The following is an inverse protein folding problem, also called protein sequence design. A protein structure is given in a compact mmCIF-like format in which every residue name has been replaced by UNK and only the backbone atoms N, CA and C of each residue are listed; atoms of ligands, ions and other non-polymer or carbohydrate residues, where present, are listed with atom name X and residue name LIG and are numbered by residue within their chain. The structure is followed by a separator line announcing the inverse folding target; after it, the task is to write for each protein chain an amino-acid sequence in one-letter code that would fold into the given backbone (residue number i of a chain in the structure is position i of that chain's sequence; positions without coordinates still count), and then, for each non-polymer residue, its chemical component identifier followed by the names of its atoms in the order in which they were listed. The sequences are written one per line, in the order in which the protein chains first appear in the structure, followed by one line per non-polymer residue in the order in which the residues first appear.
data_IF_781296514910
#
_entry.id   IF_781296514910
#
_cell.length_a   1.000
_cell.length_b   1.000
_cell.length_c   1.000
_cell.angle_alpha   90.00
_cell.angle_beta   90.00
_cell.angle_gamma   90.00
#
_symmetry.space_group_name_H-M   'P 1'
#
loop_
_entity.id
_entity.type
_entity.pdbx_description
1 polymer ?
#
# COMPACT_ATOMS: atom_id res chain seq x y z
N UNK A 1 39.45 10.46 -4.72
CA UNK A 1 37.70 10.24 -5.44
C UNK A 1 37.01 9.22 -5.91
N UNK A 2 36.46 8.49 -5.12
CA UNK A 2 35.89 7.29 -5.25
C UNK A 2 33.80 7.99 -5.77
N UNK A 3 33.37 7.97 -6.92
CA UNK A 3 31.78 8.73 -7.15
C UNK A 3 31.04 7.16 -6.62
N UNK A 4 30.86 6.88 -5.63
CA UNK A 4 29.98 5.50 -5.79
C UNK A 4 28.53 6.19 -5.73
N UNK A 5 27.59 6.27 -6.87
CA UNK A 5 26.66 6.72 -7.28
C UNK A 5 25.70 5.41 -6.61
N UNK A 6 25.40 5.07 -5.03
CA UNK A 6 24.58 4.49 -4.67
C UNK A 6 22.96 5.15 -4.99
N UNK A 7 22.52 4.87 -6.09
CA UNK A 7 20.97 4.99 -6.03
C UNK A 7 20.77 4.32 -5.59
N UNK A 8 19.61 5.08 -4.47
CA UNK A 8 18.13 5.16 -4.13
C UNK A 8 17.92 3.92 -3.62
N UNK A 9 18.64 2.99 -2.74
CA UNK A 9 17.80 1.79 -1.94
C UNK A 9 16.98 2.73 -0.41
N UNK A 10 16.21 3.37 -1.20
CA UNK A 10 14.97 3.65 -0.66
C UNK A 10 13.96 2.69 0.26
N UNK A 11 14.79 1.75 0.83
CA UNK A 11 14.11 0.70 1.37
C UNK A 11 12.90 0.99 2.28
N UNK A 12 12.22 0.75 1.37
CA UNK A 12 10.18 1.34 1.51
C UNK A 12 10.12 0.22 2.77
N UNK A 13 10.27 1.44 4.22
CA UNK A 13 9.84 0.78 5.55
C UNK A 13 8.56 -0.73 4.85
N UNK A 14 9.06 -2.29 5.66
CA UNK A 14 7.65 -2.39 5.53
C UNK A 14 6.45 -1.90 6.26
N UNK A 15 5.26 -1.97 5.54
CA UNK A 15 3.83 -1.41 6.27
C UNK A 15 3.31 -2.12 7.34
N UNK A 16 3.66 -1.98 8.67
CA UNK A 16 3.12 -2.82 9.65
C UNK A 16 1.61 -2.27 9.14
N UNK A 17 1.15 -3.81 8.68
CA UNK A 17 -0.41 -4.16 9.00
C UNK A 17 -1.56 -4.40 10.35
N UNK A 18 -1.69 -3.15 10.52
CA UNK A 18 -2.12 -3.41 12.11
C UNK A 18 -3.49 -3.42 12.03
N UNK A 19 -4.48 -4.28 12.49
CA UNK A 19 -5.65 -4.55 12.53
C UNK A 19 -6.59 -3.41 12.60
N UNK A 20 -6.23 -1.84 12.63
CA UNK A 20 -7.33 -0.84 12.34
C UNK A 20 -6.71 -0.51 11.17
N UNK A 21 -5.40 -0.66 10.87
CA UNK A 21 -5.58 -0.43 9.18
C UNK A 21 -5.81 -1.46 8.50
N UNK A 22 -6.33 -2.56 8.38
CA UNK A 22 -6.50 -3.53 7.51
C UNK A 22 -8.14 -3.38 7.68
N UNK A 23 -8.87 -2.74 8.53
CA UNK A 23 -10.20 -3.01 9.05
C UNK A 23 -10.69 -1.43 7.79
N UNK A 24 -9.84 -0.52 8.08
CA UNK A 24 -9.93 0.60 7.30
C UNK A 24 -9.72 -0.18 5.42
N UNK A 25 -8.73 -0.54 5.36
CA UNK A 25 -8.62 -1.28 3.70
C UNK A 25 -9.50 -1.82 3.32
N UNK A 26 -10.32 -2.82 4.34
CA UNK A 26 -11.80 -3.90 3.70
C UNK A 26 -12.73 -2.78 3.80
N UNK A 27 -13.01 -1.99 4.83
CA UNK A 27 -14.30 -0.83 4.35
C UNK A 27 -13.95 -0.10 2.98
N UNK A 28 -12.83 -0.01 2.76
CA UNK A 28 -12.48 0.99 1.01
C UNK A 28 -12.62 0.52 0.07
N UNK A 29 -12.35 -1.34 0.15
CA UNK A 29 -12.60 -2.25 -0.79
C UNK A 29 -14.31 -2.63 -1.00
N UNK A 30 -15.03 -1.85 0.56
CA UNK A 30 -16.02 -3.32 0.59
C UNK A 30 -17.18 -1.43 -0.15
N UNK A 31 -16.73 -0.14 0.33
CA UNK A 31 -17.30 1.15 -0.42
C UNK A 31 -16.50 1.13 -1.57
N UNK A 32 -15.75 0.65 -2.36
CA UNK A 32 -15.07 0.86 -3.54
C UNK A 32 -16.26 -0.26 -4.61
N UNK A 33 -16.17 -1.23 -3.69
CA UNK A 33 -16.64 -2.87 -4.94
C UNK A 33 -15.65 -3.60 -5.10
N UNK A 34 -15.83 -4.39 -6.21
CA UNK A 34 -14.84 -5.31 -6.86
C UNK A 34 -14.17 -5.17 -7.99
N UNK A 35 -14.96 -4.25 -8.58
CA UNK A 35 -14.27 -3.43 -9.79
C UNK A 35 -13.49 -2.28 -9.48
N UNK A 36 -13.99 -1.53 -8.48
CA UNK A 36 -13.27 -0.29 -8.34
C UNK A 36 -12.50 -0.05 -7.25
N UNK A 37 -11.78 -1.85 -6.51
CA UNK A 37 -11.24 -1.80 -5.61
C UNK A 37 -9.41 -2.28 -6.14
N UNK A 38 -9.20 -1.04 -6.69
CA UNK A 38 -7.55 -1.29 -7.00
C UNK A 38 -6.80 -0.13 -6.16
N UNK A 39 -5.31 -0.90 -6.33
CA UNK A 39 -4.63 -0.14 -5.03
C UNK A 39 -4.78 0.93 -5.22
N UNK A 40 -4.86 1.76 -6.43
CA UNK A 40 -4.61 3.52 -6.58
C UNK A 40 -5.27 3.95 -5.54
N UNK A 41 -7.45 3.61 -6.10
CA UNK A 41 -8.34 3.33 -5.38
C UNK A 41 -8.55 3.39 -3.89
N UNK A 42 -7.91 2.22 -3.53
CA UNK A 42 -7.61 2.03 -2.53
C UNK A 42 -6.79 2.94 -1.32
N UNK A 43 -5.92 3.01 -1.96
CA UNK A 43 -4.84 4.21 -1.36
C UNK A 43 -5.35 5.59 -1.09
N UNK A 44 -6.41 6.13 -2.51
CA UNK A 44 -6.85 7.56 -2.47
C UNK A 44 -8.05 7.25 -1.32
N UNK A 45 -8.69 6.98 -0.86
CA UNK A 45 -9.37 6.35 0.19
C UNK A 45 -8.86 6.32 1.69
N UNK A 46 -7.98 5.33 1.29
CA UNK A 46 -7.53 5.21 2.68
C UNK A 46 -6.74 6.81 3.46
N UNK A 47 -6.28 7.52 2.58
CA UNK A 47 -5.61 8.55 2.44
C UNK A 47 -4.61 8.49 3.93
N UNK A 48 -4.19 7.50 3.73
CA UNK A 48 -2.59 7.33 4.73
C UNK A 48 -1.61 7.93 3.83
N UNK A 49 -0.85 9.01 4.22
CA UNK A 49 0.49 9.73 3.93
C UNK A 49 1.54 8.79 4.02
N UNK A 50 1.67 7.87 5.03
CA UNK A 50 2.59 6.99 5.08
C UNK A 50 2.38 5.53 4.39
N UNK A 51 1.40 5.30 3.28
CA UNK A 51 1.59 4.28 2.70
C UNK A 51 1.73 5.00 1.20
N UNK A 52 2.25 3.19 0.32
CA UNK A 52 2.54 3.69 -0.94
C UNK A 52 1.33 2.71 -1.66
N UNK A 53 1.01 2.91 -2.95
CA UNK A 53 0.51 2.57 -3.88
C UNK A 53 1.00 1.07 -3.90
N UNK A 54 2.33 0.72 -3.88
CA UNK A 54 3.11 -0.56 -4.05
C UNK A 54 2.80 -1.41 -2.94
N UNK A 55 2.44 -0.63 -1.95
CA UNK A 55 2.40 -1.54 -0.30
C UNK A 55 1.20 -1.97 -0.42
N UNK A 56 0.33 -1.20 -0.29
CA UNK A 56 -1.02 -1.79 -1.01
C UNK A 56 -1.78 -2.32 -1.42
N UNK A 57 -0.98 -2.67 -2.94
CA UNK A 57 -0.91 -3.59 -4.32
C UNK A 57 -0.30 -5.01 -3.92
N UNK A 58 0.60 -5.22 -3.21
CA UNK A 58 1.35 -6.25 -2.67
C UNK A 58 0.51 -6.54 -1.37
N UNK A 59 -0.45 -5.73 -0.80
CA UNK A 59 -0.96 -6.38 0.05
C UNK A 59 -2.38 -7.33 -0.34
N UNK A 60 -2.88 -6.72 -1.54
CA UNK A 60 -4.17 -7.12 -2.18
C UNK A 60 -3.56 -7.97 -2.92
N UNK A 61 -2.44 -7.84 -3.36
CA UNK A 61 -2.02 -9.39 -3.81
C UNK A 61 -1.93 -10.39 -3.02
N UNK A 62 -1.32 -10.39 -1.97
CA UNK A 62 -1.37 -11.67 -0.76
C UNK A 62 -2.56 -11.77 -0.17
N UNK A 63 -3.67 -10.66 -0.06
CA UNK A 63 -4.98 -11.15 0.60
C UNK A 63 -5.47 -11.98 -0.39
N UNK A 64 -5.18 -12.17 -1.58
CA UNK A 64 -5.75 -12.81 -2.60
C UNK A 64 -5.53 -14.34 -2.78
N UNK A 65 -4.36 -14.84 -2.03
CA UNK A 65 -4.21 -16.35 -1.49
C UNK A 65 -4.35 -16.95 -0.48
#
# INVERSE_FOLDING_TARGET
MNSVDIDTEMKSKPVVWTPNLHTRFVECILILGPRDAVPKNILEKMNVSSLTREQVASHLQMDRL
#
